data_IF_046278188061
#
_entry.id   IF_046278188061
#
_cell.length_a   1.000
_cell.length_b   1.000
_cell.length_c   1.000
_cell.angle_alpha   90.00
_cell.angle_beta   90.00
_cell.angle_gamma   90.00
#
_symmetry.space_group_name_H-M   'P 1'
#
loop_
_entity.id
_entity.type
_entity.pdbx_description
1 polymer ?
#
# COMPACT_ATOMS: atom_id res chain seq x y z
N UNK A 1 35.79 39.01 -32.99
CA UNK A 1 34.90 38.41 -32.70
C UNK A 1 34.51 37.48 -31.19
N UNK A 2 34.33 38.42 -30.27
CA UNK A 2 34.00 37.72 -28.83
C UNK A 2 33.12 36.70 -28.55
N UNK A 3 33.67 35.35 -28.48
CA UNK A 3 32.00 34.43 -28.39
C UNK A 3 31.75 34.69 -26.87
N UNK A 4 30.34 35.42 -26.75
CA UNK A 4 29.92 35.26 -25.29
C UNK A 4 29.89 34.02 -24.50
N UNK A 5 30.08 33.91 -23.78
CA UNK A 5 30.02 32.51 -23.05
C UNK A 5 28.42 32.86 -22.48
N UNK A 6 27.45 31.88 -22.62
CA UNK A 6 26.40 31.68 -21.73
C UNK A 6 26.54 31.52 -20.27
N UNK A 7 26.35 32.16 -19.37
CA UNK A 7 26.71 32.20 -18.17
C UNK A 7 25.31 31.40 -17.89
N UNK A 8 25.55 29.91 -17.62
CA UNK A 8 24.64 28.93 -17.44
C UNK A 8 23.77 29.67 -15.16
N UNK A 9 22.72 29.58 -15.38
CA UNK A 9 21.78 30.32 -14.18
C UNK A 9 22.52 29.45 -12.92
N UNK A 10 22.80 29.92 -11.69
CA UNK A 10 22.43 29.32 -10.23
C UNK A 10 21.09 28.13 -10.33
N UNK A 11 21.47 27.10 -9.22
CA UNK A 11 20.43 26.02 -9.45
C UNK A 11 19.98 26.18 -8.15
N UNK A 12 20.24 26.60 -7.23
CA UNK A 12 20.26 27.15 -5.52
C UNK A 12 20.31 27.89 -5.08
N UNK A 13 20.19 29.17 -5.89
CA UNK A 13 20.28 30.61 -5.85
C UNK A 13 19.09 31.32 -5.34
N UNK A 14 19.44 32.24 -4.30
CA UNK A 14 17.87 32.74 -3.61
C UNK A 14 17.40 33.51 -4.66
N UNK A 15 15.81 33.41 -4.21
CA UNK A 15 14.40 34.19 -4.37
C UNK A 15 14.61 35.06 -4.96
N UNK A 16 15.12 36.19 -4.10
CA UNK A 16 15.66 37.81 -4.67
C UNK A 16 16.67 37.80 -5.66
N UNK A 17 17.53 37.11 -5.97
CA UNK A 17 17.78 36.44 -7.35
C UNK A 17 18.03 36.40 -8.75
N UNK A 18 16.83 35.42 -8.21
CA UNK A 18 15.83 34.71 -9.33
C UNK A 18 15.32 35.78 -9.90
N UNK A 19 14.43 36.51 -9.33
CA UNK A 19 13.56 37.75 -9.25
C UNK A 19 13.72 38.20 -10.26
N UNK A 20 15.20 38.75 -9.77
CA UNK A 20 16.01 40.20 -10.44
C UNK A 20 16.67 39.43 -11.84
N UNK A 21 16.61 37.71 -11.98
CA UNK A 21 17.45 37.20 -13.20
C UNK A 21 18.48 37.66 -13.08
N UNK A 22 20.11 37.67 -11.90
CA UNK A 22 20.96 37.34 -12.07
C UNK A 22 21.68 36.53 -11.60
N UNK A 23 22.61 35.69 -11.75
CA UNK A 23 23.16 34.77 -10.93
C UNK A 23 23.55 34.94 -10.00
N UNK A 24 22.72 34.05 -8.73
CA UNK A 24 23.46 33.83 -7.45
C UNK A 24 25.08 33.45 -7.00
N UNK A 25 25.22 33.99 -6.05
CA UNK A 25 26.41 33.26 -5.33
C UNK A 25 26.22 32.17 -4.45
N UNK A 26 25.20 31.62 -4.09
CA UNK A 26 24.48 30.89 -2.90
C UNK A 26 24.72 30.70 -1.95
N UNK A 27 25.48 31.49 -1.37
CA UNK A 27 26.14 31.76 -0.01
C UNK A 27 24.86 32.08 1.07
N UNK A 28 25.26 31.49 2.20
CA UNK A 28 23.79 31.33 3.32
C UNK A 28 24.46 32.61 4.16
N UNK A 29 24.09 32.73 5.32
CA UNK A 29 22.51 32.45 5.18
C UNK A 29 21.72 34.18 4.24
N UNK A 30 23.12 34.82 3.52
CA UNK A 30 22.99 35.64 2.45
C UNK A 30 23.93 35.52 1.58
N UNK A 31 23.78 35.43 0.27
CA UNK A 31 24.32 35.30 -1.03
C UNK A 31 24.86 36.89 -1.04
N UNK A 32 26.50 36.52 -1.33
CA UNK A 32 27.50 37.80 -2.15
C UNK A 32 26.67 39.04 -2.54
N UNK A 33 25.78 38.86 -3.54
CA UNK A 33 25.25 39.61 -4.63
C UNK A 33 24.26 40.42 -3.65
N UNK A 34 23.10 39.94 -2.54
CA UNK A 34 22.18 40.59 -2.11
C UNK A 34 23.28 41.33 -0.41
N UNK A 35 23.93 40.80 -0.13
CA UNK A 35 24.94 41.42 0.69
C UNK A 35 25.44 42.75 0.42
N UNK A 36 26.10 42.73 -0.51
CA UNK A 36 26.81 43.98 -1.51
C UNK A 36 25.62 44.92 -1.84
N UNK A 37 24.44 44.69 -1.76
CA UNK A 37 23.08 45.50 -2.77
C UNK A 37 22.57 46.40 -1.26
N UNK A 38 22.54 45.41 -0.34
CA UNK A 38 21.86 45.68 1.29
C UNK A 38 20.29 45.47 0.87
N UNK A 39 20.27 44.35 0.57
CA UNK A 39 19.27 43.94 0.10
C UNK A 39 18.48 42.68 0.62
N UNK A 40 17.19 42.66 1.20
CA UNK A 40 17.08 41.19 2.01
C UNK A 40 17.42 39.96 0.97
N UNK A 41 17.60 38.86 1.60
CA UNK A 41 18.49 37.56 0.82
C UNK A 41 17.42 36.81 1.26
N UNK A 42 16.07 36.07 0.42
CA UNK A 42 15.47 34.84 0.97
C UNK A 42 15.45 33.62 -0.13
N UNK A 43 15.93 32.85 0.83
CA UNK A 43 16.34 31.52 0.66
C UNK A 43 14.67 30.77 0.57
N UNK A 44 14.52 30.11 -0.30
CA UNK A 44 13.28 28.67 -0.46
C UNK A 44 14.06 28.15 0.76
N UNK A 45 12.40 27.82 1.46
CA UNK A 45 12.20 26.37 2.90
C UNK A 45 12.18 25.70 1.88
N UNK A 46 13.56 24.89 1.90
CA UNK A 46 13.79 23.60 1.20
C UNK A 46 13.27 22.16 1.68
N UNK A 47 13.03 22.70 2.70
CA UNK A 47 12.36 21.31 3.75
C UNK A 47 10.90 20.87 2.93
N UNK A 48 10.11 22.29 2.35
CA UNK A 48 8.89 21.84 1.92
C UNK A 48 8.94 21.20 0.00
N UNK A 49 10.92 21.52 -0.66
CA UNK A 49 10.60 20.54 -1.47
C UNK A 49 11.22 19.53 -1.49
N UNK A 50 11.38 18.21 -1.15
CA UNK A 50 11.54 17.42 -1.20
C UNK A 50 11.39 16.22 -2.45
N UNK A 51 10.30 16.61 -2.87
CA UNK A 51 9.73 15.86 -3.95
C UNK A 51 10.45 16.19 -5.49
N UNK A 52 11.58 17.53 -5.28
CA UNK A 52 12.53 17.24 -6.66
C UNK A 52 13.47 16.86 -6.86
N UNK A 53 14.19 16.49 -5.53
CA UNK A 53 15.04 15.71 -5.38
C UNK A 53 15.45 14.32 -5.53
N UNK A 54 14.07 13.74 -5.94
CA UNK A 54 14.31 12.01 -6.41
C UNK A 54 14.52 12.14 -7.69
N UNK A 55 13.85 13.25 -8.41
CA UNK A 55 13.97 13.42 -10.27
C UNK A 55 15.35 13.56 -10.33
N UNK A 56 16.27 14.62 -9.27
CA UNK A 56 17.33 14.92 -10.44
C UNK A 56 18.52 13.54 -9.87
N UNK A 57 17.98 13.02 -8.32
CA UNK A 57 18.96 11.92 -8.19
C UNK A 57 19.11 10.72 -9.56
N UNK A 58 17.75 10.36 -10.22
CA UNK A 58 17.24 9.91 -10.94
C UNK A 58 18.22 10.03 -12.34
N UNK A 59 18.24 11.33 -12.98
CA UNK A 59 19.07 11.66 -13.69
C UNK A 59 20.12 11.89 -13.72
N UNK A 60 20.98 11.79 -12.21
CA UNK A 60 22.78 11.32 -12.06
C UNK A 60 22.74 9.92 -11.72
N UNK A 61 22.22 9.26 -11.55
CA UNK A 61 22.47 7.58 -11.84
C UNK A 61 22.61 6.90 -13.21
N UNK A 62 20.83 7.59 -13.89
CA UNK A 62 21.53 7.19 -15.56
C UNK A 62 22.44 7.72 -15.98
N UNK A 63 23.02 8.68 -15.47
CA UNK A 63 24.11 9.85 -16.79
C UNK A 63 25.60 8.40 -16.02
N UNK A 64 25.56 8.24 -14.95
CA UNK A 64 26.44 7.26 -14.04
C UNK A 64 26.85 5.76 -14.56
N UNK A 65 25.90 5.49 -14.89
CA UNK A 65 25.12 4.06 -15.78
C UNK A 65 25.97 3.50 -17.35
N UNK A 66 26.50 4.61 -17.82
CA UNK A 66 26.96 4.47 -19.08
C UNK A 66 28.19 3.21 -19.36
N UNK A 67 28.83 2.46 -17.87
CA UNK A 67 29.87 1.75 -18.33
C UNK A 67 29.51 0.23 -17.98
N UNK A 68 28.59 0.01 -17.44
CA UNK A 68 28.10 -1.37 -16.58
C UNK A 68 26.91 -1.99 -17.18
N UNK A 69 27.14 -2.75 -18.28
CA UNK A 69 25.87 -3.73 -18.82
C UNK A 69 25.68 -4.89 -17.79
N UNK A 70 24.89 -3.93 -16.67
CA UNK A 70 24.06 -4.90 -16.05
C UNK A 70 22.95 -5.41 -17.05
N UNK A 71 22.58 -6.71 -16.48
CA UNK A 71 21.48 -7.27 -17.34
C UNK A 71 19.98 -6.98 -17.36
N UNK A 72 19.36 -6.10 -18.38
CA UNK A 72 18.12 -5.12 -18.20
C UNK A 72 17.27 -6.22 -17.96
N UNK A 73 16.11 -6.11 -17.11
CA UNK A 73 15.17 -7.38 -16.76
C UNK A 73 14.45 -7.42 -18.12
N UNK A 74 14.78 -8.26 -19.14
CA UNK A 74 13.92 -8.80 -20.41
C UNK A 74 12.31 -8.64 -20.62
N UNK A 75 12.16 -7.45 -21.58
CA UNK A 75 10.74 -7.67 -22.02
C UNK A 75 9.95 -7.28 -21.45
N UNK A 76 9.57 -5.66 -20.95
CA UNK A 76 8.25 -5.37 -21.56
C UNK A 76 7.36 -5.85 -23.32
N UNK A 77 6.86 -7.05 -23.05
CA UNK A 77 6.12 -6.75 -24.22
C UNK A 77 5.88 -5.81 -25.07
N UNK A 78 5.96 -5.69 -26.36
CA UNK A 78 5.71 -4.56 -27.72
C UNK A 78 4.56 -3.66 -26.73
N UNK A 79 4.77 -2.71 -26.48
CA UNK A 79 3.73 -1.76 -26.20
C UNK A 79 2.28 -1.51 -27.77
N UNK A 80 1.69 -1.82 -27.15
CA UNK A 80 0.30 -1.28 -28.20
C UNK A 80 0.75 0.39 -28.61
N UNK A 81 0.04 0.61 -29.91
CA UNK A 81 0.06 2.03 -30.56
C UNK A 81 -0.81 3.05 -29.65
N UNK A 82 -1.89 2.50 -28.81
CA UNK A 82 -3.17 3.14 -28.73
C UNK A 82 -2.70 3.55 -26.92
N UNK A 83 -2.67 4.63 -26.33
CA UNK A 83 -2.32 5.15 -24.62
C UNK A 83 -3.76 3.92 -23.89
N UNK A 84 -5.18 4.06 -24.04
CA UNK A 84 -6.36 3.48 -23.72
C UNK A 84 -5.68 1.98 -23.17
N UNK A 85 -5.36 1.66 -24.57
CA UNK A 85 -4.64 -0.20 -24.46
C UNK A 85 -3.75 -0.65 -23.84
N UNK A 86 -2.29 0.89 -23.76
CA UNK A 86 -1.56 0.47 -22.78
C UNK A 86 -2.02 0.43 -21.48
N UNK A 87 -2.62 0.99 -20.73
CA UNK A 87 -2.93 0.83 -19.04
C UNK A 87 -3.52 -0.17 -19.01
N UNK A 88 -4.71 -0.78 -19.83
CA UNK A 88 -5.23 -2.21 -20.07
C UNK A 88 -4.30 -3.14 -20.13
N UNK A 89 -3.22 -3.18 -20.96
CA UNK A 89 -2.34 -4.10 -21.23
C UNK A 89 -1.16 -4.33 -20.04
N UNK A 90 -1.21 -3.08 -18.95
CA UNK A 90 -0.08 -2.89 -18.38
C UNK A 90 -0.87 -3.41 -16.60
N UNK A 91 -2.25 -3.46 -16.99
CA UNK A 91 -2.65 -4.17 -15.66
C UNK A 91 -2.83 -5.20 -15.55
N UNK A 92 -3.45 -6.02 -16.87
CA UNK A 92 -3.54 -7.59 -17.21
C UNK A 92 -1.85 -8.28 -17.17
N UNK A 93 -1.01 -7.55 -17.33
CA UNK A 93 0.43 -8.10 -17.70
C UNK A 93 1.10 -8.13 -16.16
N UNK A 94 1.06 -6.67 -15.61
CA UNK A 94 1.71 -6.89 -14.20
C UNK A 94 0.98 -6.66 -13.61
N UNK A 95 0.21 -5.49 -13.26
CA UNK A 95 -0.65 -5.05 -11.60
C UNK A 95 -1.43 -6.29 -11.38
N UNK A 96 -2.15 -7.20 -12.05
CA UNK A 96 -3.27 -7.90 -11.54
C UNK A 96 -2.35 -9.06 -10.61
N UNK A 97 -1.14 -8.82 -11.46
CA UNK A 97 -0.65 -10.62 -10.60
C UNK A 97 0.36 -9.83 -8.94
N UNK A 98 0.38 -8.40 -9.16
CA UNK A 98 1.30 -8.08 -7.82
C UNK A 98 -0.31 -7.88 -6.86
N UNK A 99 -1.12 -7.49 -6.98
CA UNK A 99 -1.96 -7.56 -6.40
C UNK A 99 -3.39 -8.74 -5.73
N UNK A 100 -3.14 -9.74 -6.46
CA UNK A 100 -3.48 -11.40 -6.14
C UNK A 100 -2.55 -12.00 -6.03
N UNK A 101 -2.96 -13.38 -5.27
CA UNK A 101 -2.47 -14.77 -5.45
C UNK A 101 -3.02 -15.17 -6.28
N UNK A 102 -1.99 -15.78 -6.89
CA UNK A 102 -2.27 -16.83 -8.37
C UNK A 102 -1.29 -18.22 -8.02
N UNK A 103 -2.47 -19.04 -8.22
CA UNK A 103 -1.80 -20.76 -8.41
C UNK A 103 -1.79 -21.00 -9.73
N UNK A 104 -0.86 -21.13 -10.56
CA UNK A 104 -0.81 -21.13 -11.69
C UNK A 104 -0.53 -22.57 -11.57
N UNK A 105 0.10 -23.69 -10.87
CA UNK A 105 0.43 -24.78 -11.02
C UNK A 105 -0.54 -25.57 -10.25
N UNK A 106 -1.49 -25.35 -9.36
CA UNK A 106 -3.28 -25.53 -9.57
C UNK A 106 -4.36 -25.10 -10.61
N UNK A 107 -3.87 -24.58 -11.76
CA UNK A 107 -4.85 -24.15 -12.76
C UNK A 107 -5.55 -22.69 -12.34
N UNK A 108 -5.55 -22.04 -11.53
CA UNK A 108 -6.10 -20.98 -10.93
C UNK A 108 -6.49 -20.06 -11.42
N UNK A 109 -6.91 -19.44 -12.00
CA UNK A 109 -7.00 -18.11 -13.21
C UNK A 109 -6.59 -16.79 -12.49
N UNK A 110 -5.92 -16.22 -12.60
CA UNK A 110 -6.04 -14.61 -11.90
C UNK A 110 -7.62 -13.84 -11.72
N UNK A 111 -8.04 -14.06 -10.35
CA UNK A 111 -9.31 -13.36 -10.04
C UNK A 111 -9.78 -11.82 -11.02
N UNK A 112 -8.74 -11.02 -10.86
CA UNK A 112 -8.58 -9.94 -11.66
C UNK A 112 -8.81 -9.94 -12.96
N UNK A 113 -8.16 -10.37 -14.12
CA UNK A 113 -8.29 -11.22 -14.99
C UNK A 113 -9.78 -11.34 -15.19
N UNK A 114 -9.93 -12.43 -14.63
CA UNK A 114 -11.32 -13.01 -14.78
C UNK A 114 -12.51 -12.55 -14.18
N UNK A 115 -12.70 -11.46 -13.47
CA UNK A 115 -13.88 -10.47 -13.26
C UNK A 115 -13.49 -8.87 -13.18
N UNK A 116 -12.10 -8.59 -13.62
CA UNK A 116 -12.32 -7.03 -13.56
C UNK A 116 -12.30 -6.75 -14.57
N UNK A 117 -11.60 -7.45 -15.59
CA UNK A 117 -11.05 -7.17 -16.60
C UNK A 117 -11.90 -7.27 -17.86
N UNK A 118 -12.96 -8.10 -18.09
CA UNK A 118 -14.23 -8.54 -19.15
C UNK A 118 -14.79 -7.08 -18.86
N UNK A 119 -15.16 -6.30 -17.92
CA UNK A 119 -16.20 -5.19 -17.43
C UNK A 119 -15.22 -4.40 -17.67
N UNK A 120 -14.03 -4.12 -18.15
CA UNK A 120 -13.75 -2.86 -18.97
C UNK A 120 -14.29 -3.00 -20.40
N UNK A 121 -14.51 -3.56 -21.13
CA UNK A 121 -15.10 -3.30 -22.49
C UNK A 121 -16.32 -3.02 -22.02
N UNK A 122 -17.28 -3.59 -21.04
CA UNK A 122 -18.43 -3.20 -20.57
C UNK A 122 -19.36 -1.67 -20.27
N UNK A 123 -18.05 -1.42 -19.76
CA UNK A 123 -18.22 -0.02 -18.62
C UNK A 123 -17.35 0.44 -18.32
N UNK A 124 -17.37 1.83 -18.85
CA UNK A 124 -16.96 3.07 -18.63
C UNK A 124 -16.06 3.49 -17.46
N UNK A 125 -16.68 2.82 -16.43
CA UNK A 125 -16.72 3.73 -15.36
C UNK A 125 -15.01 2.44 -14.63
N UNK A 126 -15.30 1.39 -14.95
CA UNK A 126 -14.58 -0.10 -14.48
C UNK A 126 -13.06 0.51 -15.30
N UNK A 127 -13.49 0.60 -16.76
CA UNK A 127 -11.99 1.00 -17.18
C UNK A 127 -11.22 2.06 -16.93
N UNK A 128 -11.95 3.36 -16.70
CA UNK A 128 -11.13 4.13 -16.12
C UNK A 128 -10.58 3.77 -15.03
N UNK A 129 -11.08 3.38 -14.18
CA UNK A 129 -10.53 3.01 -12.54
C UNK A 129 -9.51 2.20 -12.83
N UNK A 130 -9.18 1.21 -13.90
CA UNK A 130 -8.14 0.08 -14.19
C UNK A 130 -7.30 0.79 -14.63
N UNK A 131 -7.33 1.78 -15.49
CA UNK A 131 -6.52 3.05 -16.42
C UNK A 131 -5.61 4.15 -15.32
N UNK A 132 -6.68 4.35 -14.37
CA UNK A 132 -6.18 4.99 -13.41
C UNK A 132 -4.95 4.46 -12.52
N UNK A 133 -5.29 3.21 -11.90
CA UNK A 133 -4.18 2.29 -11.08
C UNK A 133 -3.00 1.95 -12.06
N UNK A 134 -3.67 1.64 -13.29
CA UNK A 134 -2.03 1.48 -14.21
C UNK A 134 -1.53 2.66 -14.28
N UNK A 135 -2.03 3.96 -14.69
CA UNK A 135 -1.48 4.60 -14.57
C UNK A 135 -0.55 5.58 -13.25
N UNK A 136 -0.80 5.14 -12.03
CA UNK A 136 -0.33 5.72 -10.82
C UNK A 136 0.85 4.72 -10.71
N UNK A 137 0.69 3.77 -11.01
CA UNK A 137 1.89 2.80 -11.51
C UNK A 137 3.51 2.73 -12.15
N UNK A 138 2.76 3.36 -13.66
CA UNK A 138 3.75 3.88 -14.47
C UNK A 138 4.12 4.95 -14.61
N UNK A 139 3.48 5.39 -13.20
CA UNK A 139 4.10 7.13 -12.86
C UNK A 139 5.49 6.75 -12.12
N UNK A 140 4.94 5.63 -11.38
CA UNK A 140 6.32 5.37 -10.42
C UNK A 140 7.60 4.37 -11.19
N UNK A 141 6.72 3.78 -11.88
CA UNK A 141 7.84 3.15 -12.99
C UNK A 141 8.71 4.54 -14.07
N UNK A 142 8.59 5.44 -13.98
CA UNK A 142 8.65 6.98 -14.96
C UNK A 142 8.17 6.96 -16.40
N UNK A 143 7.23 5.90 -16.50
CA UNK A 143 7.01 5.60 -17.84
C UNK A 143 5.73 6.46 -18.13
N UNK A 144 4.87 7.30 -17.26
CA UNK A 144 3.78 7.83 -17.35
C UNK A 144 3.93 9.25 -16.56
N UNK A 145 2.94 10.30 -16.84
CA UNK A 145 3.09 11.46 -15.86
C UNK A 145 2.32 11.26 -14.71
N UNK A 146 2.08 11.92 -13.86
CA UNK A 146 1.61 12.03 -12.77
C UNK A 146 0.00 12.97 -13.07
N UNK A 147 0.09 13.43 -13.84
CA UNK A 147 -1.16 14.81 -14.57
C UNK A 147 -1.82 13.55 -15.02
N UNK A 148 -1.02 12.62 -15.75
CA UNK A 148 -2.35 11.66 -16.14
C UNK A 148 -2.96 10.55 -15.47
N UNK A 149 -2.35 9.93 -14.56
CA UNK A 149 -3.05 9.54 -13.36
C UNK A 149 -3.94 9.95 -12.50
N UNK A 150 -3.91 11.09 -12.71
CA UNK A 150 -4.80 12.16 -11.69
C UNK A 150 -6.26 12.48 -12.48
N UNK A 151 -5.56 12.67 -14.04
CA UNK A 151 -6.53 12.92 -14.91
C UNK A 151 -7.62 11.47 -15.65
N UNK A 152 -6.97 10.69 -15.24
CA UNK A 152 -8.45 9.00 -15.46
C UNK A 152 -8.82 9.00 -13.94
N UNK A 153 -8.11 9.15 -12.88
CA UNK A 153 -8.67 9.52 -11.52
C UNK A 153 -9.80 10.19 -11.24
N UNK A 154 -10.12 11.53 -12.24
CA UNK A 154 -10.97 12.05 -11.58
C UNK A 154 -11.98 11.69 -12.60
N UNK A 155 -11.50 11.20 -13.69
CA UNK A 155 -12.83 11.00 -14.17
C UNK A 155 -13.19 10.25 -14.30
N UNK A 156 -12.78 8.99 -13.19
CA UNK A 156 -13.12 7.45 -13.19
C UNK A 156 -14.18 7.59 -11.74
N UNK A 157 -13.97 8.99 -10.68
CA UNK A 157 -14.76 9.41 -10.07
C UNK A 157 -16.21 9.88 -9.94
N UNK A 158 -15.67 10.71 -11.53
CA UNK A 158 -17.10 11.99 -12.02
C UNK A 158 -17.92 10.95 -12.50
N UNK A 159 -17.89 9.82 -12.73
CA UNK A 159 -18.37 8.83 -13.65
C UNK A 159 -19.02 7.95 -12.66
N UNK A 160 -18.26 7.68 -11.33
CA UNK A 160 -19.18 6.96 -10.32
C UNK A 160 -20.01 7.55 -9.53
N UNK A 161 -20.05 9.07 -9.60
CA UNK A 161 -20.59 10.15 -8.85
C UNK A 161 -22.01 10.27 -9.76
N UNK A 162 -21.65 10.39 -11.68
CA UNK A 162 -23.27 10.64 -12.34
C UNK A 162 -23.89 9.19 -12.18
N UNK A 163 -23.38 8.22 -12.13
CA UNK A 163 -24.10 6.73 -12.21
C UNK A 163 -24.58 6.29 -10.77
N UNK A 164 -24.22 6.73 -9.68
CA UNK A 164 -24.91 6.75 -8.34
C UNK A 164 -26.11 7.96 -7.89
N UNK A 165 -25.99 9.20 -9.22
CA UNK A 165 -27.25 9.89 -9.21
C UNK A 165 -28.33 9.25 -9.35
N UNK A 166 -28.03 8.54 -10.54
CA UNK A 166 -29.39 7.73 -10.70
C UNK A 166 -30.44 7.18 -9.84
N UNK A 167 -32.02 7.10 -9.91
CA UNK A 167 -32.87 7.13 -9.03
C UNK A 167 -32.56 5.39 -9.20
N UNK A 168 -32.55 4.83 -10.56
CA UNK A 168 -32.93 3.37 -10.41
C UNK A 168 -31.56 2.81 -10.85
N UNK A 169 -30.79 1.50 -10.09
CA UNK A 169 -29.12 1.38 -10.45
C UNK A 169 -30.12 -0.39 -11.06
N UNK A 170 -29.76 -0.32 -12.11
CA UNK A 170 -29.11 -2.20 -11.82
C UNK A 170 -28.39 -3.32 -11.39
N UNK A 171 -28.58 -4.27 -11.44
CA UNK A 171 -27.88 -4.92 -10.41
C UNK A 171 -26.21 -4.82 -11.36
N UNK A 172 -26.46 -4.90 -12.53
CA UNK A 172 -24.70 -4.67 -13.00
C UNK A 172 -23.88 -3.27 -12.89
N UNK A 173 -25.12 -3.08 -12.86
CA UNK A 173 -24.58 -1.20 -12.62
C UNK A 173 -23.90 -0.79 -11.40
N UNK A 174 -24.64 -2.00 -10.43
CA UNK A 174 -24.32 -1.39 -8.90
C UNK A 174 -23.02 -2.57 -8.77
N UNK A 175 -22.62 -3.53 -9.36
CA UNK A 175 -21.79 -4.57 -9.15
C UNK A 175 -20.22 -3.92 -10.15
N UNK A 176 -20.55 -2.96 -11.35
CA UNK A 176 -19.77 -1.98 -12.16
C UNK A 176 -19.14 -0.87 -10.96
N UNK A 177 -20.07 -0.26 -10.49
CA UNK A 177 -19.59 0.93 -9.08
C UNK A 177 -19.08 0.34 -8.05
N UNK A 178 -19.07 -0.87 -7.76
CA UNK A 178 -18.55 -1.76 -6.39
C UNK A 178 -16.95 -1.93 -7.20
N UNK A 179 -16.90 -2.73 -8.11
CA UNK A 179 -15.70 -2.66 -8.87
C UNK A 179 -14.87 -1.92 -8.61
N UNK A 180 -15.42 -0.69 -9.17
CA UNK A 180 -15.00 0.84 -9.74
C UNK A 180 -14.07 1.16 -8.33
N UNK A 181 -14.72 1.15 -7.51
CA UNK A 181 -14.47 1.86 -5.92
C UNK A 181 -13.62 1.36 -5.39
N UNK A 182 -13.50 -0.33 -5.26
CA UNK A 182 -12.66 -0.75 -4.65
C UNK A 182 -11.21 -1.21 -5.41
N UNK A 183 -11.24 -0.93 -6.84
CA UNK A 183 -10.36 -0.17 -7.95
C UNK A 183 -9.62 1.06 -7.54
N UNK A 184 -10.12 1.86 -7.06
CA UNK A 184 -9.74 3.59 -6.47
C UNK A 184 -9.23 3.15 -5.16
N UNK A 185 -9.22 2.08 -4.48
CA UNK A 185 -8.31 2.09 -3.07
C UNK A 185 -7.01 1.40 -3.33
N UNK A 186 -6.89 0.56 -4.61
CA UNK A 186 -6.00 0.21 -5.07
C UNK A 186 -5.25 1.41 -5.84
N UNK A 187 -5.58 2.14 -6.23
CA UNK A 187 -5.17 4.01 -6.90
C UNK A 187 -4.65 4.46 -6.01
N UNK A 188 -5.12 4.55 -4.44
CA UNK A 188 -4.59 5.21 -3.50
C UNK A 188 -3.33 4.17 -2.40
N UNK A 189 -3.28 3.31 -2.86
CA UNK A 189 -2.14 2.26 -2.27
C UNK A 189 -1.09 2.50 -3.31
N UNK A 190 -1.06 2.33 -4.77
CA UNK A 190 0.01 2.47 -5.44
C UNK A 190 0.46 4.09 -5.30
N UNK A 191 -0.34 5.06 -4.86
CA UNK A 191 0.44 6.56 -5.20
C UNK A 191 1.27 6.69 -3.44
N UNK A 192 0.65 5.87 -2.78
CA UNK A 192 0.83 5.86 -1.15
C UNK A 192 0.11 6.81 -0.66
N UNK A 193 -0.89 7.06 -1.10
CA UNK A 193 -2.05 8.37 -0.49
C UNK A 193 -2.21 8.33 0.83
N UNK A 194 -3.54 8.55 1.10
CA UNK A 194 -4.36 9.08 2.59
C UNK A 194 -5.06 7.52 2.88
N UNK A 195 -4.88 7.35 4.01
CA UNK A 195 -5.53 6.03 4.14
C UNK A 195 -7.22 6.52 4.38
N UNK A 196 -7.39 7.95 4.45
CA UNK A 196 -8.56 8.46 4.84
C UNK A 196 -9.72 8.21 3.21
N UNK A 197 -8.17 8.87 2.34
CA UNK A 197 -9.20 8.80 1.08
C UNK A 197 -9.89 7.09 0.60
N UNK A 198 -8.81 5.95 0.79
CA UNK A 198 -9.02 4.73 0.45
C UNK A 198 -10.30 4.40 1.55
N UNK A 199 -10.46 4.85 2.79
CA UNK A 199 -11.44 4.63 3.43
C UNK A 199 -12.81 5.16 2.80
N UNK A 200 -12.77 6.34 2.46
CA UNK A 200 -14.16 6.79 1.33
C UNK A 200 -14.81 6.01 0.99
N UNK A 201 -14.15 5.24 -0.01
CA UNK A 201 -14.16 4.55 -1.10
C UNK A 201 -14.68 2.75 -0.89
N UNK A 202 -14.00 2.19 0.19
CA UNK A 202 -14.62 1.79 1.04
C UNK A 202 -15.83 1.99 1.56
N UNK A 203 -16.32 2.77 2.39
CA UNK A 203 -17.58 3.35 2.93
C UNK A 203 -18.53 3.39 1.86
N UNK A 204 -18.11 3.80 0.22
CA UNK A 204 -19.19 3.54 -0.70
C UNK A 204 -19.14 2.27 -1.43
N UNK A 205 -18.24 1.18 -1.27
CA UNK A 205 -18.45 -0.19 -1.68
C UNK A 205 -19.27 -0.67 -0.49
N UNK A 206 -18.98 -0.70 1.19
CA UNK A 206 -20.32 -1.05 1.80
C UNK A 206 -21.69 -0.68 1.45
N UNK A 207 -21.93 0.32 0.62
CA UNK A 207 -23.50 0.82 0.66
C UNK A 207 -23.81 -0.12 -0.25
N UNK A 208 -23.33 -0.37 -1.61
CA UNK A 208 -23.19 -1.20 -2.60
C UNK A 208 -23.55 -2.63 -2.56
N UNK A 209 -22.54 -2.62 -1.56
CA UNK A 209 -23.13 -4.36 -0.74
C UNK A 209 -24.02 -4.78 -0.42
N UNK A 210 -24.47 -3.85 0.99
CA UNK A 210 -25.71 -3.90 1.58
C UNK A 210 -27.01 -3.77 0.86
N UNK A 211 -26.74 -2.99 -0.75
CA UNK A 211 -27.92 -3.37 -1.90
C UNK A 211 -27.99 -4.58 -2.32
N UNK A 212 -26.89 -5.56 -2.59
CA UNK A 212 -27.23 -6.70 -3.21
C UNK A 212 -28.27 -7.98 -3.01
N UNK A 213 -28.76 -8.65 -3.62
CA UNK A 213 -30.13 -9.11 -3.37
C UNK A 213 -30.34 -10.25 -3.75
N UNK A 214 -29.56 -10.28 -5.06
CA UNK A 214 -29.35 -11.87 -5.78
C UNK A 214 -28.57 -13.12 -5.18
N UNK A 215 -29.85 -14.29 -4.76
CA UNK A 215 -29.57 -15.02 -4.56
C UNK A 215 -29.53 -16.31 -5.41
N UNK A 216 -28.40 -17.14 -5.93
CA UNK A 216 -27.07 -17.76 -5.05
C UNK A 216 -26.64 -16.41 -5.72
N UNK A 217 -25.79 -16.16 -5.46
CA UNK A 217 -24.44 -14.85 -5.40
C UNK A 217 -23.48 -15.30 -6.63
N UNK A 218 -23.04 -14.39 -7.56
CA UNK A 218 -22.08 -14.78 -8.36
C UNK A 218 -21.26 -14.82 -8.13
N UNK A 219 -19.72 -15.37 -8.43
CA UNK A 219 -18.57 -15.88 -8.57
C UNK A 219 -17.78 -14.44 -8.00
N UNK A 220 -18.47 -13.09 -9.44
CA UNK A 220 -17.46 -11.95 -9.36
C UNK A 220 -18.09 -11.35 -8.00
N UNK A 221 -19.22 -11.42 -7.61
CA UNK A 221 -20.04 -10.69 -6.40
C UNK A 221 -18.88 -11.53 -4.90
N UNK A 222 -18.74 -12.50 -4.89
CA UNK A 222 -18.08 -13.46 -3.95
C UNK A 222 -16.53 -13.06 -3.88
N UNK A 223 -16.13 -12.24 -5.03
CA UNK A 223 -14.63 -11.50 -5.18
C UNK A 223 -14.68 -10.53 -4.32
N UNK A 224 -15.61 -9.76 -4.67
CA UNK A 224 -15.24 -7.97 -4.45
C UNK A 224 -15.67 -7.89 -3.14
N UNK A 225 -16.64 -9.20 -2.77
CA UNK A 225 -16.71 -9.31 -1.37
C UNK A 225 -15.52 -9.49 -0.36
N UNK A 226 -14.72 -10.68 -0.78
CA UNK A 226 -13.21 -10.89 -0.24
C UNK A 226 -12.47 -9.82 -0.59
N UNK A 227 -12.56 -8.67 -1.83
CA UNK A 227 -11.53 -7.62 -1.08
C UNK A 227 -11.97 -6.25 -0.06
N UNK A 228 -13.73 -6.48 -0.73
CA UNK A 228 -14.12 -5.25 0.44
C UNK A 228 -13.48 -6.48 1.76
N UNK A 229 -13.35 -6.99 2.37
CA UNK A 229 -13.33 -7.89 3.74
C UNK A 229 -11.68 -7.56 3.88
N UNK A 230 -11.30 -7.45 2.93
CA UNK A 230 -9.34 -7.78 3.19
C UNK A 230 -9.29 -5.77 3.74
N UNK A 231 -10.05 -5.05 2.84
CA UNK A 231 -9.29 -3.89 3.00
C UNK A 231 -10.37 -3.23 4.00
N UNK A 232 -11.42 -3.93 4.25
CA UNK A 232 -12.29 -3.64 5.51
C UNK A 232 -11.03 -3.53 6.94
N UNK A 233 -10.40 -4.50 6.94
CA UNK A 233 -9.86 -4.80 7.98
C UNK A 233 -8.11 -4.01 8.01
N UNK A 234 -7.75 -4.02 6.94
CA UNK A 234 -6.34 -3.27 7.12
C UNK A 234 -6.62 -1.93 6.74
N UNK A 235 -7.31 -1.43 6.57
CA UNK A 235 -8.03 0.21 6.42
C UNK A 235 -8.35 0.44 7.52
N UNK A 236 -8.88 -0.26 8.58
CA UNK A 236 -9.48 -0.23 10.29
C UNK A 236 -8.12 -0.16 11.09
N UNK A 237 -7.24 -1.46 10.78
CA UNK A 237 -5.97 -0.79 11.29
C UNK A 237 -4.98 0.48 11.13
N UNK A 238 -5.13 0.72 10.11
CA UNK A 238 -4.35 1.87 9.24
C UNK A 238 -5.13 3.17 10.03
N UNK A 239 -6.03 3.22 10.21
CA UNK A 239 -6.86 4.39 10.46
C UNK A 239 -7.18 4.48 12.66
N UNK A 240 -6.97 3.15 13.00
CA UNK A 240 -6.80 2.66 14.34
C UNK A 240 -8.21 2.52 14.35
N UNK A 241 -9.35 2.16 13.70
CA UNK A 241 -10.90 2.19 13.70
C UNK A 241 -11.61 1.27 13.86
N UNK A 242 -12.63 0.97 14.08
CA UNK A 242 -13.87 -0.43 14.08
C UNK A 242 -13.83 -0.76 12.66
N UNK A 243 -13.55 -2.12 12.39
CA UNK A 243 -14.27 -2.07 10.36
C UNK A 243 -15.60 -2.12 10.73
N UNK A 244 -15.78 -1.55 9.26
CA UNK A 244 -17.38 -1.29 8.97
C UNK A 244 -18.23 -2.69 9.20
N UNK A 245 -19.36 -2.34 9.38
CA UNK A 245 -20.06 -3.61 9.71
C UNK A 245 -21.04 -3.84 8.60
N UNK A 246 -21.33 -5.24 7.84
CA UNK A 246 -22.34 -4.90 6.74
C UNK A 246 -23.77 -5.39 7.22
N UNK A 247 -24.63 -5.20 7.23
CA UNK A 247 -25.69 -5.57 8.00
C UNK A 247 -26.79 -6.87 6.90
N UNK A 248 -26.84 -7.55 7.52
CA UNK A 248 -26.94 -8.97 6.87
C UNK A 248 -26.20 -9.86 6.55
N UNK A 249 -24.59 -9.68 6.26
CA UNK A 249 -23.73 -10.76 5.31
C UNK A 249 -23.31 -11.42 6.44
N UNK A 250 -23.45 -12.88 6.16
CA UNK A 250 -22.63 -13.47 6.43
C UNK A 250 -21.14 -14.00 6.61
N UNK A 251 -20.56 -12.71 6.36
CA UNK A 251 -19.45 -12.73 5.48
C UNK A 251 -18.86 -14.13 4.52
N UNK A 252 -17.52 -13.77 3.74
CA UNK A 252 -17.38 -14.67 2.81
C UNK A 252 -16.47 -15.69 3.63
N UNK A 253 -17.13 -17.01 2.82
CA UNK A 253 -16.70 -18.38 3.17
C UNK A 253 -15.18 -18.31 3.39
N UNK A 254 -14.76 -18.71 4.65
CA UNK A 254 -13.41 -19.04 5.01
C UNK A 254 -13.08 -20.52 5.36
N UNK A 255 -13.62 -21.45 4.53
CA UNK A 255 -13.41 -22.78 4.65
C UNK A 255 -11.99 -23.36 3.94
N UNK A 256 -11.51 -22.13 2.70
CA UNK A 256 -10.59 -22.98 2.06
C UNK A 256 -9.64 -22.45 2.50
N UNK A 257 -8.19 -23.36 2.66
CA UNK A 257 -7.10 -22.88 3.05
C UNK A 257 -5.93 -22.26 2.30
N UNK A 258 -6.27 -21.88 1.11
CA UNK A 258 -5.68 -21.15 -0.34
C UNK A 258 -6.65 -20.62 -1.22
N UNK A 259 -6.84 -19.10 -0.88
CA UNK A 259 -7.67 -18.09 -1.76
C UNK A 259 -6.47 -17.08 -2.15
N UNK A 260 -7.31 -16.88 -3.33
CA UNK A 260 -6.88 -15.79 -4.32
C UNK A 260 -6.72 -14.19 -3.87
N UNK A 261 -7.66 -14.08 -2.86
CA UNK A 261 -7.58 -12.63 -2.67
C UNK A 261 -6.67 -12.86 -0.96
N UNK A 262 -6.87 -13.86 -0.11
CA UNK A 262 -6.44 -14.05 0.94
C UNK A 262 -5.04 -14.80 1.34
N UNK A 263 -4.74 -15.61 -0.10
CA UNK A 263 -3.18 -16.48 0.06
C UNK A 263 -3.95 -17.65 1.21
N UNK A 264 -2.55 -18.22 2.03
CA UNK A 264 -2.88 -19.06 3.15
C UNK A 264 -3.45 -17.92 4.52
N UNK A 265 -4.03 -16.99 4.20
CA UNK A 265 -5.01 -16.09 5.63
C UNK A 265 -6.00 -16.08 5.81
N UNK A 266 -6.96 -16.80 4.96
CA UNK A 266 -8.43 -17.00 4.49
C UNK A 266 -8.47 -17.34 6.35
N UNK A 267 -8.21 -18.71 6.40
CA UNK A 267 -8.87 -18.89 8.38
C UNK A 267 -8.18 -18.20 9.24
N UNK A 268 -7.62 -17.01 8.65
CA UNK A 268 -7.08 -16.19 10.19
C UNK A 268 -7.75 -15.24 9.77
N UNK A 269 -7.91 -15.03 8.64
CA UNK A 269 -8.92 -13.28 8.71
C UNK A 269 -10.31 -13.01 9.64
N UNK A 270 -10.73 -14.02 10.06
CA UNK A 270 -12.13 -13.86 11.08
C UNK A 270 -11.37 -13.30 12.12
N UNK A 271 -10.45 -13.82 12.57
CA UNK A 271 -9.02 -13.45 13.92
C UNK A 271 -8.92 -12.18 13.54
N UNK A 272 -8.19 -11.39 12.29
CA UNK A 272 -7.78 -10.12 12.01
C UNK A 272 -9.18 -9.43 12.09
N UNK A 273 -9.95 -9.53 11.41
CA UNK A 273 -11.59 -8.87 11.45
C UNK A 273 -11.59 -8.52 13.15
N UNK A 274 -11.48 -9.26 14.05
CA UNK A 274 -11.64 -8.90 15.40
C UNK A 274 -10.98 -8.79 16.46
N UNK A 275 -9.06 -8.52 15.82
CA UNK A 275 -7.96 -7.99 15.96
C UNK A 275 -8.13 -5.94 15.85
N UNK A 276 -9.04 -5.95 14.65
CA UNK A 276 -9.04 -4.58 13.95
C UNK A 276 -10.00 -4.12 15.03
N UNK A 277 -11.23 -4.47 15.15
CA UNK A 277 -12.11 -4.34 15.85
C UNK A 277 -11.63 -3.98 17.38
N UNK A 278 -10.69 -4.79 18.07
CA UNK A 278 -10.51 -4.41 19.58
C UNK A 278 -9.35 -3.23 19.64
N UNK A 279 -8.67 -3.42 18.66
CA UNK A 279 -7.69 -2.09 18.71
C UNK A 279 -8.71 -0.58 18.35
N UNK A 280 -9.58 -0.71 17.40
CA UNK A 280 -10.40 0.59 17.27
C UNK A 280 -11.05 0.78 18.53
N UNK A 281 -11.74 -0.23 19.38
CA UNK A 281 -12.29 0.11 20.43
C UNK A 281 -11.38 0.31 21.59
N UNK A 282 -9.79 0.08 21.11
CA UNK A 282 -8.87 0.57 22.58
C UNK A 282 -8.84 1.99 22.38
N UNK A 283 -8.69 2.31 20.86
CA UNK A 283 -8.34 3.63 20.75
C UNK A 283 -9.23 4.72 20.73
N UNK A 284 -10.65 4.30 20.98
CA UNK A 284 -11.50 4.71 21.63
C UNK A 284 -11.57 5.20 23.39
N UNK A 285 -10.99 4.41 24.02
CA UNK A 285 -11.04 4.24 25.75
C UNK A 285 -11.47 3.15 25.65
N UNK A 286 -12.18 2.46 25.16
CA UNK A 286 -13.04 1.07 25.87
C UNK A 286 -12.19 -0.27 25.86
N UNK A 287 -12.34 -0.69 27.28
CA UNK A 287 -11.73 -1.80 27.92
C UNK A 287 -12.34 -2.87 27.32
N UNK A 288 -11.15 -3.57 26.75
CA UNK A 288 -10.55 -4.84 25.81
C UNK A 288 -9.92 -6.04 26.48
N UNK A 289 -9.33 -5.91 27.73
CA UNK A 289 -8.70 -6.83 28.76
C UNK A 289 -9.27 -8.30 28.53
N UNK A 290 -10.37 -8.72 28.56
CA UNK A 290 -10.91 -9.96 28.20
C UNK A 290 -11.28 -10.80 27.17
N UNK A 291 -11.54 -9.67 26.03
CA UNK A 291 -11.27 -10.29 24.89
C UNK A 291 -10.15 -10.65 24.20
N UNK A 292 -8.96 -9.59 24.42
CA UNK A 292 -7.59 -9.50 24.32
C UNK A 292 -7.17 -10.86 24.41
N UNK A 293 -7.54 -11.41 25.49
CA UNK A 293 -7.06 -12.40 26.35
C UNK A 293 -7.63 -13.78 25.38
N UNK A 294 -8.92 -13.84 25.34
CA UNK A 294 -9.69 -14.70 24.25
C UNK A 294 -8.97 -14.50 22.79
N UNK A 295 -8.73 -13.97 22.14
CA UNK A 295 -8.54 -13.29 21.11
C UNK A 295 -6.92 -14.04 20.75
N UNK A 296 -5.91 -13.43 21.95
CA UNK A 296 -4.44 -14.39 21.67
C UNK A 296 -4.58 -15.95 22.15
N UNK A 297 -5.08 -16.46 23.12
CA UNK A 297 -5.54 -17.80 22.56
C UNK A 297 -5.90 -18.58 21.58
N UNK A 298 -7.44 -17.92 20.90
CA UNK A 298 -7.46 -18.36 19.30
C UNK A 298 -5.87 -17.81 18.21
N UNK A 299 -6.01 -16.93 18.37
CA UNK A 299 -4.54 -16.67 17.48
C UNK A 299 -3.57 -17.48 17.78
N UNK A 300 -3.01 -18.29 19.30
CA UNK A 300 -1.54 -19.12 19.33
C UNK A 300 -2.55 -20.53 19.02
N UNK A 301 -3.45 -21.18 19.30
CA UNK A 301 -3.94 -22.02 18.73
C UNK A 301 -4.12 -22.35 17.30
N UNK A 302 -3.85 -20.99 16.35
CA UNK A 302 -4.52 -21.42 14.80
C UNK A 302 -3.58 -21.89 14.36
N UNK A 303 -3.26 -22.57 13.19
CA UNK A 303 -2.48 -23.09 12.98
C UNK A 303 -2.87 -23.63 11.29
N UNK A 304 -2.12 -23.65 10.54
CA UNK A 304 -2.35 -23.85 8.88
C UNK A 304 -1.96 -25.35 8.89
N UNK A 305 -2.87 -25.88 8.32
CA UNK A 305 -2.69 -27.57 8.27
C UNK A 305 -2.05 -27.77 6.94
N UNK A 306 -0.74 -27.58 6.71
CA UNK A 306 0.01 -27.47 5.77
C UNK A 306 0.41 -28.92 5.17
N UNK A 307 0.20 -29.59 4.49
CA UNK A 307 1.24 -30.88 4.12
C UNK A 307 2.54 -29.89 4.00
N UNK A 308 3.63 -30.56 4.28
CA UNK A 308 4.90 -30.57 3.86
C UNK A 308 5.08 -30.36 2.10
N UNK A 309 4.63 -28.84 1.61
CA UNK A 309 4.46 -28.34 0.09
C UNK A 309 6.52 -28.24 -0.06
N UNK A 310 6.94 -28.94 -1.03
CA UNK A 310 8.16 -28.35 -1.58
C UNK A 310 8.13 -27.47 -2.49
N UNK A 311 6.91 -26.78 -2.93
CA UNK A 311 7.11 -25.09 -3.86
C UNK A 311 7.23 -23.78 -3.07
N UNK A 312 8.19 -23.66 -3.32
CA UNK A 312 8.47 -22.17 -2.51
C UNK A 312 7.55 -21.30 -2.91
N UNK A 313 6.78 -21.35 -3.87
CA UNK A 313 5.39 -20.60 -3.67
C UNK A 313 4.48 -20.40 -2.34
N UNK A 314 4.06 -21.69 -2.01
CA UNK A 314 3.39 -22.40 -1.38
C UNK A 314 3.87 -22.02 0.41
N UNK A 315 4.87 -22.20 0.53
CA UNK A 315 5.74 -21.88 1.58
C UNK A 315 5.84 -20.29 2.08
N UNK A 316 6.07 -19.89 0.75
CA UNK A 316 6.16 -18.00 1.29
C UNK A 316 4.47 -17.86 1.58
N UNK A 317 3.70 -18.43 0.99
CA UNK A 317 2.11 -17.82 1.33
C UNK A 317 1.87 -18.38 3.14
N UNK A 318 2.80 -19.45 3.20
CA UNK A 318 2.36 -19.84 4.68
C UNK A 318 3.35 -18.77 6.01
N UNK A 319 4.44 -18.21 5.61
CA UNK A 319 5.43 -17.24 6.46
C UNK A 319 4.78 -16.18 6.21
N UNK A 320 3.72 -15.46 4.98
CA UNK A 320 2.67 -14.61 4.91
C UNK A 320 1.96 -15.06 6.66
N UNK A 321 1.28 -16.03 6.11
CA UNK A 321 -0.33 -15.82 7.09
C UNK A 321 0.88 -15.62 8.70
N UNK A 322 1.76 -16.88 8.63
CA UNK A 322 2.27 -16.87 10.06
C UNK A 322 2.99 -16.19 10.78
N UNK A 323 3.29 -14.82 9.55
CA UNK A 323 3.78 -13.09 9.92
C UNK A 323 2.44 -12.31 10.77
N UNK A 324 1.34 -12.60 9.97
CA UNK A 324 0.26 -11.61 10.15
C UNK A 324 -0.13 -12.27 11.77
N UNK A 325 -0.42 -13.59 12.01
CA UNK A 325 -0.22 -14.13 13.22
C UNK A 325 0.13 -13.50 14.51
N UNK A 326 1.80 -13.56 14.03
CA UNK A 326 2.30 -13.04 15.54
C UNK A 326 2.49 -11.58 15.38
N UNK A 327 2.39 -10.81 14.06
CA UNK A 327 2.01 -9.38 13.96
C UNK A 327 0.83 -9.30 14.82
N UNK A 328 -0.60 -9.95 14.66
CA UNK A 328 -2.23 -10.14 15.65
C UNK A 328 -1.86 -10.07 17.22
N UNK A 329 -0.56 -11.07 17.45
CA UNK A 329 -0.40 -10.90 18.75
C UNK A 329 0.40 -9.54 19.32
N UNK A 330 1.37 -9.24 18.66
CA UNK A 330 2.00 -8.36 19.17
C UNK A 330 1.28 -7.30 19.21
N UNK A 331 0.22 -6.62 18.32
CA UNK A 331 -0.45 -5.41 18.53
C UNK A 331 -1.38 -5.80 19.54
N UNK A 332 -1.97 -7.28 19.81
CA UNK A 332 -2.82 -6.82 21.13
C UNK A 332 -1.91 -6.90 22.56
N UNK A 333 -0.93 -7.60 22.83
CA UNK A 333 -0.03 -6.91 23.61
C UNK A 333 0.43 -5.79 24.21
N UNK A 334 0.70 -5.42 22.86
CA UNK A 334 0.94 -3.56 22.85
C UNK A 334 -0.51 -2.98 23.52
N UNK A 335 -1.97 -3.23 22.52
CA UNK A 335 -3.15 -2.34 23.30
C UNK A 335 -2.94 -2.81 24.29
N UNK A 336 -3.12 -3.78 25.19
CA UNK A 336 -3.95 -4.51 26.15
C UNK A 336 -2.56 -4.18 27.72
N UNK A 337 -1.68 -3.45 26.88
CA UNK A 337 -0.16 -3.57 28.49
C UNK A 337 -0.24 -2.11 29.27
N UNK A 338 -1.74 -2.30 29.56
CA UNK A 338 -2.28 -1.40 31.02
C UNK A 338 -1.10 -1.69 32.08
N UNK A 339 -0.88 -2.68 32.33
CA UNK A 339 -0.11 -3.75 33.67
C UNK A 339 0.03 -4.77 33.19
N UNK A 340 1.68 -5.13 32.79
CA UNK A 340 2.30 -6.01 32.32
C UNK A 340 3.29 -6.50 33.33
N UNK A 341 3.53 -7.90 34.04
CA UNK A 341 4.44 -8.61 34.33
C UNK A 341 5.55 -8.63 34.00
N UNK A 342 6.90 -8.98 35.03
CA UNK A 342 8.29 -9.10 34.40
C UNK A 342 8.55 -10.03 33.31
N UNK A 343 7.41 -11.18 33.15
CA UNK A 343 7.62 -12.20 32.29
C UNK A 343 6.75 -12.21 31.09
N UNK A 344 6.47 -10.87 30.76
CA UNK A 344 6.11 -10.03 29.53
C UNK A 344 7.21 -10.02 28.17
N UNK A 345 8.26 -10.36 28.80
CA UNK A 345 9.73 -9.35 28.26
C UNK A 345 10.04 -10.68 26.90
N UNK A 346 10.08 -11.78 27.76
CA UNK A 346 10.74 -12.85 27.03
C UNK A 346 9.77 -14.10 26.12
N UNK A 347 8.35 -13.55 26.45
CA UNK A 347 7.54 -14.41 25.41
C UNK A 347 7.19 -13.21 24.00
N UNK A 348 7.25 -11.88 24.67
CA UNK A 348 7.21 -10.78 23.76
C UNK A 348 8.36 -11.11 22.49
N UNK A 349 9.30 -10.77 22.97
CA UNK A 349 10.74 -11.47 22.00
C UNK A 349 10.71 -12.84 21.21
N UNK A 350 10.20 -13.61 21.79
CA UNK A 350 9.53 -14.94 20.96
C UNK A 350 8.79 -14.60 19.66
N UNK A 351 7.51 -14.35 19.95
CA UNK A 351 6.42 -13.71 19.29
C UNK A 351 7.28 -12.66 18.22
N UNK A 352 8.09 -11.56 18.39
CA UNK A 352 8.68 -10.65 17.76
C UNK A 352 9.76 -11.66 16.75
N UNK A 353 10.34 -12.32 17.43
CA UNK A 353 11.36 -13.42 16.80
C UNK A 353 10.63 -14.20 15.31
N UNK A 354 9.87 -14.44 15.74
CA UNK A 354 8.81 -15.65 14.74
C UNK A 354 8.23 -14.43 13.99
N UNK A 355 7.98 -13.70 13.95
CA UNK A 355 7.11 -12.29 13.22
C UNK A 355 8.21 -12.15 12.22
N UNK A 356 9.66 -11.74 12.68
CA UNK A 356 10.69 -11.06 11.95
C UNK A 356 11.22 -12.45 11.17
N UNK A 357 11.51 -13.05 11.45
CA UNK A 357 11.81 -14.60 10.80
C UNK A 357 11.10 -15.41 9.38
N UNK A 358 9.83 -14.78 9.60
CA UNK A 358 8.53 -14.95 9.21
C UNK A 358 8.67 -14.36 7.52
N UNK A 359 8.83 -12.78 8.11
CA UNK A 359 8.65 -11.96 7.18
C UNK A 359 10.51 -11.83 6.29
N UNK A 360 11.45 -12.35 6.81
CA UNK A 360 12.25 -12.57 6.21
C UNK A 360 12.46 -13.91 5.09
N UNK A 361 11.78 -14.74 5.41
CA UNK A 361 11.91 -15.94 4.51
C UNK A 361 11.06 -15.35 3.21
N UNK A 362 10.00 -14.95 3.72
CA UNK A 362 9.53 -14.53 2.24
C UNK A 362 9.78 -13.23 1.61
N UNK A 363 10.68 -13.05 2.24
CA UNK A 363 11.96 -11.90 1.14
C UNK A 363 12.64 -12.72 0.57
N UNK A 364 13.12 -14.21 1.40
CA UNK A 364 14.61 -14.71 0.67
C UNK A 364 13.79 -15.34 -0.80
N UNK A 365 12.42 -15.81 -0.53
CA UNK A 365 11.90 -16.62 -1.67
C UNK A 365 11.18 -15.55 -3.04
N UNK A 366 11.55 -14.41 -2.78
CA UNK A 366 11.29 -13.49 -3.94
C UNK A 366 10.06 -13.44 -4.58
N UNK A 367 9.02 -13.69 -4.15
CA UNK A 367 7.53 -13.59 -4.27
C UNK A 367 6.61 -11.92 -4.39
N UNK A 368 5.66 -12.21 -5.07
CA UNK A 368 4.77 -10.80 -4.89
C UNK A 368 4.35 -10.77 -3.48
N UNK A 369 4.56 -9.44 -3.24
CA UNK A 369 4.62 -9.00 -1.70
C UNK A 369 4.31 -7.99 -1.14
N UNK A 370 3.05 -7.59 -2.03
CA UNK A 370 2.02 -6.48 -1.55
C UNK A 370 1.14 -6.48 0.04
N UNK A 371 1.21 -7.77 0.15
CA UNK A 371 0.45 -8.40 1.52
C UNK A 371 1.18 -8.00 2.78
N UNK A 372 2.87 -8.02 2.47
CA UNK A 372 3.74 -7.93 3.79
C UNK A 372 3.82 -6.64 3.93
N UNK A 373 2.94 -5.53 3.39
CA UNK A 373 3.23 -4.15 3.79
C UNK A 373 3.51 -3.98 5.58
N UNK A 374 2.07 -4.63 5.40
CA UNK A 374 1.07 -4.17 7.26
C UNK A 374 2.61 -5.36 8.48
N UNK A 375 2.80 -6.40 8.18
CA UNK A 375 3.51 -7.31 8.50
C UNK A 375 5.03 -6.71 8.76
N UNK A 376 5.38 -5.88 7.80
CA UNK A 376 6.56 -5.18 7.92
C UNK A 376 6.75 -3.86 8.67
N UNK A 377 5.74 -3.40 8.73
CA UNK A 377 5.07 -2.62 9.61
C UNK A 377 5.01 -2.54 10.95
N UNK A 378 4.51 -3.36 11.28
CA UNK A 378 4.55 -4.27 12.89
C UNK A 378 5.93 -4.12 13.21
N UNK A 379 6.55 -5.16 12.44
CA UNK A 379 7.95 -5.50 12.82
C UNK A 379 8.82 -4.65 12.69
N UNK A 380 8.68 -3.82 12.22
CA UNK A 380 9.51 -2.51 11.54
C UNK A 380 9.48 -1.70 13.06
N UNK A 381 8.15 -0.99 13.66
CA UNK A 381 8.03 -0.53 14.92
C UNK A 381 8.30 -0.75 15.87
N UNK A 382 8.34 -2.08 16.05
CA UNK A 382 8.79 -3.06 17.55
C UNK A 382 10.80 -3.39 17.43
N UNK A 383 11.18 -3.12 16.52
CA UNK A 383 12.71 -3.33 16.37
C UNK A 383 13.44 -2.16 17.49
N UNK A 384 13.63 -3.33 18.39
CA UNK A 384 15.11 -2.63 19.57
C UNK A 384 15.88 -2.29 19.12
N UNK A 385 16.69 -3.67 18.04
CA UNK A 385 18.47 -3.19 17.90
C UNK A 385 18.34 -2.78 16.66
N UNK A 386 19.84 -2.17 16.58
CA UNK A 386 20.13 -1.64 15.57
C UNK A 386 20.20 -2.60 14.09
N UNK A 387 20.71 -3.65 14.40
CA UNK A 387 20.86 -5.03 13.35
C UNK A 387 19.76 -5.24 12.68
N UNK A 388 18.21 -5.47 13.29
CA UNK A 388 17.23 -5.14 13.00
C UNK A 388 16.46 -4.08 12.04
N UNK A 389 16.47 -3.02 12.76
CA UNK A 389 16.26 -1.66 11.79
C UNK A 389 17.23 -1.77 10.66
N UNK A 390 18.63 -2.08 10.75
CA UNK A 390 19.60 -2.00 9.07
C UNK A 390 18.13 -2.80 8.05
N UNK A 391 18.00 -4.48 8.19
CA UNK A 391 17.49 -5.39 8.08
C UNK A 391 15.91 -4.72 7.24
N UNK A 392 15.40 -4.34 8.39
CA UNK A 392 13.75 -3.84 7.66
C UNK A 392 14.03 -2.68 6.79
N UNK A 393 14.75 -1.81 6.80
CA UNK A 393 15.18 -1.15 6.09
C UNK A 393 15.61 -1.10 4.56
N UNK A 394 16.48 -2.20 4.92
CA UNK A 394 16.54 -2.96 3.43
C UNK A 394 15.84 -4.11 2.69
N UNK A 395 14.67 -4.28 3.23
CA UNK A 395 13.43 -4.98 3.07
C UNK A 395 12.51 -4.09 2.67
N UNK A 396 12.00 -2.74 3.11
CA UNK A 396 11.60 -1.68 2.67
C UNK A 396 11.94 -1.32 1.18
N UNK A 397 13.52 -0.87 1.13
CA UNK A 397 13.67 -0.77 -0.26
C UNK A 397 14.02 -1.59 -1.39
N UNK A 398 14.05 -2.98 -0.79
CA UNK A 398 13.93 -3.93 -2.24
C UNK A 398 12.53 -4.29 -2.00
N UNK A 399 11.49 -3.60 -1.77
CA UNK A 399 10.19 -3.65 -1.81
C UNK A 399 9.94 -2.69 -3.13
N UNK A 400 9.91 -1.36 -2.61
CA UNK A 400 9.73 -0.27 -3.31
C UNK A 400 10.84 -0.45 -4.79
N UNK A 401 11.83 -0.73 -4.85
CA UNK A 401 12.68 -0.80 -6.19
C UNK A 401 11.79 -2.07 -7.06
N UNK A 402 11.35 -2.85 -6.30
CA UNK A 402 10.53 -4.44 -7.01
C UNK A 402 9.54 -3.92 -7.51
N UNK A 403 8.33 -3.16 -6.77
CA UNK A 403 6.91 -3.47 -6.93
C UNK A 403 6.42 -2.26 -6.96
N UNK A 404 7.72 -0.86 -6.73
CA UNK A 404 6.89 0.61 -7.06
C UNK A 404 5.43 0.77 -6.45
N UNK A 405 5.37 0.28 -5.57
CA UNK A 405 3.87 0.61 -4.70
C UNK A 405 4.35 1.78 -3.33
N UNK A 406 4.38 2.25 -3.42
CA UNK A 406 4.48 3.58 -2.50
C UNK A 406 3.71 3.75 -1.04
N UNK A 407 2.64 2.75 -0.94
CA UNK A 407 1.81 2.43 -0.22
C UNK A 407 3.32 1.77 1.19
N UNK A 408 4.44 1.19 0.54
CA UNK A 408 5.72 1.12 1.26
C UNK A 408 6.38 1.90 1.55
N UNK A 409 6.53 2.87 0.99
CA UNK A 409 7.50 3.96 1.08
C UNK A 409 6.77 4.71 2.66
N UNK A 410 5.61 4.94 2.21
CA UNK A 410 4.69 5.50 3.52
C UNK A 410 5.23 5.15 5.00
N UNK A 411 4.80 3.92 4.89
CA UNK A 411 5.08 2.94 6.05
C UNK A 411 6.34 2.69 6.61
N UNK A 412 7.50 2.40 5.44
CA UNK A 412 9.01 2.89 5.80
C UNK A 412 9.12 4.14 6.63
N UNK A 413 8.48 5.47 6.54
CA UNK A 413 8.40 6.92 6.48
C UNK A 413 7.71 6.54 8.07
N UNK A 414 6.75 6.12 8.55
CA UNK A 414 6.45 6.19 9.49
C UNK A 414 7.18 4.70 10.80
N UNK A 415 7.61 3.93 10.38
CA UNK A 415 8.60 3.19 10.80
C UNK A 415 10.09 4.13 11.69
N UNK A 416 10.50 4.27 10.68
CA UNK A 416 11.75 5.50 10.78
C UNK A 416 11.24 6.42 11.68
N UNK A 417 10.18 7.47 11.74
CA UNK A 417 9.55 8.41 12.33
C UNK A 417 9.47 7.59 14.04
N UNK A 418 8.54 6.91 14.27
CA UNK A 418 8.63 6.36 15.44
C UNK A 418 9.44 5.86 16.32
N UNK A 419 10.89 5.69 15.44
CA UNK A 419 12.33 5.08 15.82
C UNK A 419 13.02 6.64 16.30
N UNK A 420 12.17 7.86 15.98
CA UNK A 420 12.95 8.87 16.70
C UNK A 420 12.35 9.63 17.62
N UNK A 421 11.02 9.71 17.59
CA UNK A 421 9.91 9.65 18.53
C UNK A 421 8.96 8.97 19.06
N UNK A 422 9.46 7.92 20.10
CA UNK A 422 8.77 6.51 20.34
C UNK A 422 7.51 7.19 21.07
N UNK A 423 6.11 6.30 20.59
CA UNK A 423 4.91 6.40 20.99
C UNK A 423 4.54 5.70 22.10
N UNK A 424 4.26 5.90 23.19
CA UNK A 424 4.04 4.40 24.38
C UNK A 424 2.59 4.14 23.56
N UNK A 425 2.76 2.72 23.47
CA UNK A 425 1.57 1.60 23.38
C UNK A 425 1.60 1.81 21.71
N UNK A 426 0.64 1.09 21.06
CA UNK A 426 0.40 0.86 19.99
C UNK A 426 0.39 2.36 18.85
N UNK A 427 -0.63 3.18 19.61
CA UNK A 427 -0.92 4.75 18.81
C UNK A 427 0.10 4.97 17.97
N UNK A 428 -0.13 5.63 16.65
CA UNK A 428 0.08 6.22 15.79
C UNK A 428 -0.14 7.42 16.10
N UNK A 429 1.29 8.25 15.44
CA UNK A 429 1.58 9.70 15.41
C UNK A 429 0.71 9.97 13.96
N UNK A 430 0.53 9.42 12.92
CA UNK A 430 -0.37 10.07 11.83
C UNK A 430 -0.72 8.62 11.40
N UNK A 431 -2.05 8.31 10.20
CA UNK A 431 -2.43 7.21 9.85
C UNK A 431 -1.36 7.05 8.71
N UNK A 432 -1.67 5.74 8.62
CA UNK A 432 -0.51 5.07 7.74
C UNK A 432 -1.24 4.45 7.00
N UNK A 433 -0.99 4.49 5.88
CA UNK A 433 -1.66 3.02 4.49
C UNK A 433 -0.97 2.14 4.49
N UNK A 434 -1.79 0.75 4.99
CA UNK A 434 -0.89 -0.37 5.29
C UNK A 434 -1.35 -1.53 4.41
N UNK A 435 -2.19 -1.58 3.48
CA UNK A 435 -3.19 -2.44 2.92
C UNK A 435 -2.87 -2.75 1.33
#
# INVERSE_FOLDING_TARGET
MSTRRQETRSRWGCMTCRSRRKKCSEGQPSCQLCTERGIECIYPDWTAVKFSQTRQRRRQLQDANIGRAVARPTLLPAQPSNHETRFIFHFNTILASLISFSFPQAGTPNPFLQHVLPRTASSVQVQYAVEAVAAAHLYHLGAESGDRATQLHSKALNLLAVELSRPQLDETSRMNLLASSLLLIYYEIVLGNSASNAWCHLQGAKVLLECHRTTPEPPFFSFFRKIFQYFNVMLALSLERRPLQINGDPGPDFTDHMDTVFGCTATLWPLMHRLADLIGRACLGGDISNESKILMDRLHSWSIESSPSTDAYTEAMVQIARSYKYCGLLMLRQAGASEAPEYSTLQDEQIYRSAFDSVLRVCVLSLPMATLTWPLYVVGKLASSTSDRTVILHIFSQFLEKHHMMVVDGARAAVQAHWQEPQPGWQQSAPVLLG
#
